data_IF_742431088342
#
_entry.id   IF_742431088342
#
_cell.length_a   1.000
_cell.length_b   1.000
_cell.length_c   1.000
_cell.angle_alpha   90.00
_cell.angle_beta   90.00
_cell.angle_gamma   90.00
#
_symmetry.space_group_name_H-M   'P 1'
#
loop_
_entity.id
_entity.type
_entity.pdbx_description
1 polymer ?
#
# COMPACT_ATOMS: atom_id res chain seq x y z
N UNK A 1 -6.09 -7.49 56.79
CA UNK A 1 -5.45 -7.95 54.83
C UNK A 1 -4.03 -8.33 55.59
N UNK A 2 -3.60 -9.64 54.98
CA UNK A 2 -2.68 -10.34 55.19
C UNK A 2 -1.35 -9.93 54.86
N UNK A 3 -0.39 -9.54 55.81
CA UNK A 3 1.13 -9.26 55.98
C UNK A 3 1.99 -9.96 55.51
N UNK A 4 1.54 -10.95 54.81
CA UNK A 4 2.37 -12.18 54.05
C UNK A 4 2.47 -11.73 52.50
N UNK A 5 1.43 -10.92 52.20
CA UNK A 5 1.01 -10.83 50.30
C UNK A 5 1.84 -9.79 50.32
N UNK A 6 2.14 -8.89 51.30
CA UNK A 6 2.35 -7.11 51.07
C UNK A 6 3.91 -7.29 50.95
N UNK A 7 4.69 -8.65 51.63
CA UNK A 7 5.99 -8.45 52.03
C UNK A 7 6.30 -9.39 50.40
N UNK A 8 5.41 -10.32 49.68
CA UNK A 8 5.99 -11.52 48.52
C UNK A 8 5.50 -10.18 47.61
N UNK A 9 4.60 -9.35 47.50
CA UNK A 9 5.33 -8.13 46.46
C UNK A 9 5.88 -7.50 46.22
N UNK A 10 6.42 -6.81 47.43
CA UNK A 10 7.34 -5.90 47.71
C UNK A 10 8.89 -6.77 47.08
N UNK A 11 9.41 -8.13 47.75
CA UNK A 11 10.51 -8.70 47.25
C UNK A 11 10.32 -8.98 45.75
N UNK A 12 9.34 -8.94 45.01
CA UNK A 12 8.86 -9.38 43.80
C UNK A 12 9.64 -8.06 42.78
N UNK A 13 9.21 -7.19 43.17
CA UNK A 13 9.07 -5.78 43.11
C UNK A 13 10.90 -5.45 43.04
N UNK A 14 11.66 -6.05 43.86
CA UNK A 14 13.06 -5.89 44.24
C UNK A 14 14.24 -6.57 43.10
N UNK A 15 13.42 -7.51 42.90
CA UNK A 15 14.20 -8.52 41.59
C UNK A 15 13.65 -8.45 40.81
N UNK A 16 13.02 -7.24 40.01
CA UNK A 16 12.59 -7.26 38.83
C UNK A 16 13.62 -5.54 38.38
N UNK A 17 13.91 -4.84 39.69
CA UNK A 17 14.76 -4.09 39.60
C UNK A 17 16.10 -3.72 39.16
N UNK A 18 16.58 -5.57 39.97
CA UNK A 18 17.97 -5.48 40.09
C UNK A 18 18.21 -6.71 38.18
N UNK A 19 17.08 -6.56 37.76
CA UNK A 19 17.17 -7.02 36.23
C UNK A 19 17.58 -5.71 35.84
N UNK A 20 17.69 -4.97 35.68
CA UNK A 20 17.71 -3.54 35.07
C UNK A 20 19.09 -3.04 35.30
N UNK A 21 20.01 -4.11 35.18
CA UNK A 21 20.96 -3.75 35.39
C UNK A 21 21.53 -2.91 33.96
N UNK A 22 22.31 -1.49 34.01
CA UNK A 22 22.49 -0.69 33.04
C UNK A 22 24.00 -1.09 32.40
N UNK A 23 23.48 -2.05 31.33
CA UNK A 23 24.33 -2.20 30.22
C UNK A 23 24.47 -1.08 29.06
N UNK A 24 25.59 -1.20 30.00
CA UNK A 24 26.76 -0.43 28.54
C UNK A 24 27.04 -0.25 27.64
N UNK A 25 26.05 -0.44 26.66
CA UNK A 25 26.16 -0.54 25.27
C UNK A 25 27.28 -0.07 24.86
N UNK A 26 28.64 -0.65 24.86
CA UNK A 26 29.70 -0.63 24.08
C UNK A 26 29.23 -0.70 22.78
N UNK A 27 29.51 0.42 22.43
CA UNK A 27 29.55 0.75 20.63
C UNK A 27 30.52 -0.30 20.16
N UNK A 28 29.69 -1.39 19.62
CA UNK A 28 30.27 -1.81 18.52
C UNK A 28 30.48 -0.87 17.03
N UNK A 29 31.69 -0.93 17.15
CA UNK A 29 31.55 -0.30 15.88
C UNK A 29 31.44 -1.44 14.71
N UNK A 30 29.81 -1.87 14.29
CA UNK A 30 29.46 -2.60 13.26
C UNK A 30 30.35 -1.65 12.26
N UNK A 31 31.33 -2.83 11.78
CA UNK A 31 32.07 -2.20 10.40
C UNK A 31 31.03 -2.10 9.46
N UNK A 32 30.90 -0.70 8.67
CA UNK A 32 30.39 -0.33 7.79
C UNK A 32 30.10 -1.16 6.63
N UNK A 33 29.51 -2.68 6.36
CA UNK A 33 29.33 -3.07 5.42
C UNK A 33 28.92 -1.68 4.32
N UNK A 34 29.71 -2.14 3.18
CA UNK A 34 29.83 -0.97 2.16
C UNK A 34 28.21 -1.75 1.07
N UNK A 35 26.91 -1.65 2.07
CA UNK A 35 25.92 -1.51 1.12
C UNK A 35 25.55 -0.64 0.75
N UNK A 36 26.02 -0.82 -0.82
CA UNK A 36 25.26 -0.47 -2.39
C UNK A 36 23.69 -0.18 -1.81
N UNK A 37 23.77 1.22 -1.74
CA UNK A 37 21.90 1.24 -1.40
C UNK A 37 21.19 0.86 -2.65
N UNK A 38 20.13 -0.45 -2.37
CA UNK A 38 19.62 -0.65 -3.30
C UNK A 38 19.18 0.79 -4.43
N UNK A 39 19.22 0.64 -5.53
CA UNK A 39 18.94 1.55 -6.50
C UNK A 39 17.60 1.37 -6.39
N UNK A 40 16.62 2.53 -5.90
CA UNK A 40 15.04 2.62 -6.01
C UNK A 40 14.73 3.17 -7.40
N UNK A 41 12.97 3.09 -7.97
CA UNK A 41 12.30 3.99 -8.32
C UNK A 41 11.23 4.19 -7.60
N UNK A 42 10.39 5.09 -7.82
CA UNK A 42 9.02 5.68 -7.41
C UNK A 42 8.28 5.87 -8.24
N UNK A 43 7.37 4.51 -8.32
CA UNK A 43 6.17 4.29 -9.25
C UNK A 43 5.23 5.46 -9.15
N UNK A 44 4.75 4.82 -7.69
CA UNK A 44 3.85 5.76 -7.56
C UNK A 44 3.92 6.93 -7.18
N UNK A 45 4.07 8.45 -7.27
CA UNK A 45 4.13 9.28 -6.86
C UNK A 45 2.89 10.02 -6.47
N UNK A 46 2.56 10.64 -5.16
CA UNK A 46 1.21 11.54 -4.92
C UNK A 46 1.24 12.93 -5.60
N UNK A 47 -0.26 13.19 -6.14
CA UNK A 47 0.02 14.50 -6.67
C UNK A 47 0.55 14.57 -7.85
N UNK A 48 1.65 13.38 -8.93
CA UNK A 48 1.97 13.90 -9.99
C UNK A 48 2.05 11.91 -10.68
N UNK A 49 1.73 11.22 -10.16
CA UNK A 49 1.42 9.97 -11.07
C UNK A 49 -0.18 10.52 -11.98
N UNK A 50 -0.03 10.24 -13.16
CA UNK A 50 -1.50 10.23 -13.93
C UNK A 50 -2.05 9.03 -14.21
N UNK A 51 -3.23 9.13 -14.44
CA UNK A 51 -3.70 7.62 -14.20
C UNK A 51 -4.62 7.78 -15.68
N UNK A 52 -5.20 6.99 -16.55
CA UNK A 52 -5.56 6.37 -17.19
C UNK A 52 -7.04 6.15 -16.84
N UNK A 53 -8.37 6.92 -17.26
CA UNK A 53 -9.72 6.41 -16.99
C UNK A 53 -10.50 5.45 -16.98
N UNK A 54 -10.80 4.23 -16.51
CA UNK A 54 -11.74 2.78 -17.37
C UNK A 54 -12.76 3.49 -18.42
N UNK A 55 -12.83 4.68 -18.29
CA UNK A 55 -13.87 4.99 -19.27
C UNK A 55 -13.94 5.94 -20.16
N UNK A 56 -12.56 6.72 -20.41
CA UNK A 56 -11.96 7.29 -21.13
C UNK A 56 -12.50 9.17 -21.11
N UNK A 57 -13.66 9.28 -20.63
CA UNK A 57 -14.07 10.33 -20.12
C UNK A 57 -14.03 11.59 -19.04
N UNK A 58 -13.16 10.93 -18.52
CA UNK A 58 -12.87 11.71 -17.04
C UNK A 58 -11.39 12.42 -17.29
N UNK A 59 -11.05 13.54 -16.97
CA UNK A 59 -10.11 14.09 -17.21
C UNK A 59 -8.95 13.48 -16.11
N UNK A 60 -7.29 13.64 -16.70
CA UNK A 60 -6.53 12.76 -15.80
C UNK A 60 -6.76 13.09 -14.66
N UNK A 61 -6.89 12.14 -13.64
CA UNK A 61 -6.66 12.31 -12.58
C UNK A 61 -5.97 11.94 -11.11
N UNK A 62 -5.21 12.95 -10.07
CA UNK A 62 -4.09 12.05 -9.78
C UNK A 62 -4.86 10.99 -8.47
N UNK A 63 -4.08 10.72 -7.89
CA UNK A 63 -4.29 10.22 -5.90
C UNK A 63 -3.61 11.41 -5.08
N UNK A 64 -4.35 11.37 -4.00
CA UNK A 64 -2.95 12.15 -2.92
C UNK A 64 -2.17 11.10 -2.08
N UNK A 65 -2.91 9.77 -1.97
CA UNK A 65 -1.68 9.40 -1.58
C UNK A 65 -1.75 7.62 -1.66
N UNK A 66 -0.92 6.94 -1.75
CA UNK A 66 -0.88 5.37 -2.57
C UNK A 66 -0.31 4.55 -1.22
N UNK A 67 -1.14 3.58 -0.87
CA UNK A 67 -0.85 2.62 0.12
C UNK A 67 -0.99 1.28 -0.18
N UNK A 68 -0.72 -0.08 0.81
CA UNK A 68 -1.07 -1.24 0.62
C UNK A 68 -0.42 -1.75 -0.59
N UNK A 69 0.64 -1.65 -1.09
CA UNK A 69 1.82 -2.39 -2.21
C UNK A 69 1.42 -3.78 -2.40
N UNK A 70 0.87 -3.98 -3.48
CA UNK A 70 1.17 -5.57 -4.05
C UNK A 70 1.99 -5.74 -5.35
N UNK A 71 2.95 -6.90 -5.02
CA UNK A 71 3.56 -6.73 -6.36
C UNK A 71 3.47 -8.55 -6.86
N UNK A 72 3.05 -8.68 -8.53
CA UNK A 72 2.92 -10.06 -8.84
C UNK A 72 3.69 -9.62 -10.16
N UNK A 73 3.91 -11.31 -10.36
CA UNK A 73 4.90 -11.42 -11.97
C UNK A 73 4.33 -12.15 -12.71
N UNK A 74 3.57 -12.24 -13.67
CA UNK A 74 3.19 -13.20 -14.53
C UNK A 74 3.14 -12.91 -15.92
N UNK A 75 3.23 -13.70 -16.78
CA UNK A 75 3.15 -13.53 -18.25
C UNK A 75 4.38 -12.69 -18.85
N UNK A 76 5.72 -12.74 -18.21
CA UNK A 76 6.20 -12.08 -19.00
C UNK A 76 6.25 -9.98 -18.32
N UNK A 77 5.71 -10.05 -17.55
CA UNK A 77 5.16 -8.91 -16.82
C UNK A 77 5.26 -9.06 -15.69
N UNK A 78 5.49 -7.84 -14.92
CA UNK A 78 5.45 -7.24 -13.44
C UNK A 78 4.48 -6.58 -13.36
N UNK A 79 3.41 -6.97 -12.39
CA UNK A 79 2.42 -5.66 -12.16
C UNK A 79 2.42 -5.01 -10.69
N UNK A 80 2.65 -3.56 -10.53
CA UNK A 80 2.85 -3.38 -9.30
C UNK A 80 1.38 -2.69 -8.98
N UNK A 81 0.79 -3.09 -7.93
CA UNK A 81 -0.71 -2.62 -7.68
C UNK A 81 -0.56 -1.64 -6.17
N UNK A 82 -1.50 -0.51 -6.15
CA UNK A 82 -1.50 0.02 -4.67
C UNK A 82 -3.03 0.44 -4.96
N UNK A 83 -3.43 0.89 -3.60
CA UNK A 83 -4.52 1.52 -3.40
C UNK A 83 -4.29 2.96 -3.46
N UNK A 84 -4.92 3.43 -4.45
CA UNK A 84 -4.62 5.15 -4.71
C UNK A 84 -6.25 5.94 -4.28
N UNK A 85 -5.59 6.93 -2.80
CA UNK A 85 -6.48 7.66 -2.13
C UNK A 85 -6.92 9.05 -3.20
N UNK A 86 -8.01 9.40 -2.65
CA UNK A 86 -8.17 11.10 -3.04
C UNK A 86 -9.09 10.95 -1.58
N UNK A 87 -8.64 12.31 -1.31
CA UNK A 87 -8.81 13.24 -0.20
C UNK A 87 -9.89 14.43 -0.42
N UNK A 88 -10.35 14.93 0.29
CA UNK A 88 -11.18 16.63 -0.07
C UNK A 88 -11.19 17.34 1.30
N UNK A 89 -11.27 18.20 1.75
CA UNK A 89 -11.58 19.07 2.18
C UNK A 89 -12.98 19.37 3.12
N UNK A 90 -12.74 18.37 4.32
CA UNK A 90 -14.36 18.91 4.69
C UNK A 90 -14.72 20.72 5.23
N UNK A 91 -16.05 20.43 5.96
CA UNK A 91 -16.62 21.61 6.54
C UNK A 91 -15.12 22.32 7.80
N UNK A 92 -14.91 21.21 8.03
CA UNK A 92 -14.22 21.41 9.64
C UNK A 92 -12.83 21.11 9.04
N UNK A 93 -12.11 21.78 8.05
CA UNK A 93 -10.86 21.57 7.25
C UNK A 93 -10.36 20.77 7.71
N UNK A 94 -10.80 19.70 7.78
CA UNK A 94 -10.09 18.41 7.92
C UNK A 94 -9.75 17.32 6.58
N UNK A 95 -9.14 16.99 6.33
CA UNK A 95 -9.02 15.73 5.10
C UNK A 95 -9.60 14.48 5.33
N UNK A 96 -11.01 14.44 4.41
CA UNK A 96 -11.56 13.54 4.35
C UNK A 96 -11.19 12.53 3.16
N UNK A 97 -10.89 11.04 3.75
CA UNK A 97 -11.11 10.33 2.40
C UNK A 97 -12.12 9.89 1.47
N UNK A 98 -12.46 10.41 0.41
CA UNK A 98 -13.62 10.29 -0.21
C UNK A 98 -13.56 9.42 -1.47
N UNK A 99 -12.59 8.46 -1.70
CA UNK A 99 -12.64 7.66 -2.49
C UNK A 99 -11.25 6.76 -2.14
N UNK A 100 -11.34 5.21 -2.83
CA UNK A 100 -9.99 4.89 -3.05
C UNK A 100 -10.26 3.46 -4.01
N UNK A 101 -9.07 3.65 -5.11
CA UNK A 101 -9.34 2.67 -6.14
C UNK A 101 -8.32 1.96 -6.01
N UNK A 102 -8.23 0.56 -6.50
CA UNK A 102 -6.90 -0.33 -6.85
C UNK A 102 -6.27 0.36 -8.28
N UNK A 103 -4.91 0.70 -8.64
CA UNK A 103 -4.20 1.08 -9.06
C UNK A 103 -3.15 0.18 -9.68
N UNK A 104 -2.73 0.09 -11.00
CA UNK A 104 -1.37 -0.60 -11.46
C UNK A 104 -0.66 0.18 -12.49
N UNK A 105 0.56 -0.39 -12.00
CA UNK A 105 1.77 0.20 -13.20
C UNK A 105 1.92 -1.21 -14.12
N UNK A 106 2.40 -1.22 -15.08
CA UNK A 106 2.99 -2.42 -15.63
C UNK A 106 4.22 -2.41 -16.23
N UNK A 107 5.12 -3.13 -15.46
CA UNK A 107 6.60 -3.53 -15.96
C UNK A 107 6.74 -4.71 -17.08
N UNK A 108 7.59 -4.05 -17.90
CA UNK A 108 8.19 -5.67 -18.80
C UNK A 108 9.50 -6.26 -17.92
N UNK A 109 9.37 -7.63 -17.99
CA UNK A 109 10.21 -8.11 -16.91
C UNK A 109 11.21 -8.50 -17.51
N UNK A 110 11.43 -8.12 -18.91
CA UNK A 110 13.17 -7.96 -19.70
C UNK A 110 13.67 -7.08 -19.89
N UNK A 111 13.20 -5.30 -19.20
CA UNK A 111 13.67 -4.33 -18.57
C UNK A 111 14.77 -4.76 -17.89
N UNK A 112 16.14 -3.79 -18.54
CA UNK A 112 17.11 -3.90 -17.27
C UNK A 112 16.61 -2.46 -16.47
N UNK A 113 17.58 -2.21 -15.27
CA UNK A 113 16.87 -1.10 -14.51
C UNK A 113 17.15 0.40 -14.97
N UNK A 114 18.15 0.13 -15.61
CA UNK A 114 18.08 1.95 -16.79
C UNK A 114 17.01 1.90 -17.44
N UNK A 115 16.67 0.69 -18.44
CA UNK A 115 15.43 1.04 -19.13
C UNK A 115 14.11 1.63 -18.19
N UNK A 116 14.07 0.26 -17.30
CA UNK A 116 13.04 0.75 -16.16
C UNK A 116 12.96 2.20 -15.88
N UNK A 117 13.84 3.01 -15.25
CA UNK A 117 14.64 4.24 -14.58
C UNK A 117 13.81 5.08 -15.64
N UNK A 118 14.51 4.99 -17.04
CA UNK A 118 14.11 5.70 -18.54
C UNK A 118 12.56 5.42 -18.41
N UNK A 119 11.63 4.51 -18.49
CA UNK A 119 10.27 4.52 -18.81
C UNK A 119 9.71 5.04 -17.79
N UNK A 120 10.05 5.11 -16.71
CA UNK A 120 9.04 5.24 -15.53
C UNK A 120 9.30 6.67 -15.34
N UNK A 121 10.07 7.63 -16.00
CA UNK A 121 10.41 9.17 -16.15
C UNK A 121 9.50 9.90 -17.44
N UNK A 122 9.56 8.97 -18.16
CA UNK A 122 8.88 9.84 -19.45
C UNK A 122 7.44 10.06 -19.07
N UNK A 123 6.56 11.23 -19.30
CA UNK A 123 5.70 11.65 -19.07
C UNK A 123 4.63 11.19 -19.74
N UNK A 124 4.25 10.06 -20.76
CA UNK A 124 3.85 8.98 -21.21
C UNK A 124 3.25 8.16 -20.47
N UNK A 125 4.39 8.05 -18.87
CA UNK A 125 4.66 6.88 -18.76
C UNK A 125 3.04 6.83 -17.50
N UNK A 126 1.98 6.23 -17.69
CA UNK A 126 0.84 6.17 -16.40
C UNK A 126 0.46 4.85 -16.21
N UNK A 127 -0.22 5.01 -14.92
CA UNK A 127 -0.85 4.58 -13.98
C UNK A 127 -2.70 3.96 -14.60
N UNK A 128 -2.72 2.89 -14.11
CA UNK A 128 -4.05 2.23 -14.35
C UNK A 128 -4.79 2.06 -13.55
N UNK A 129 -5.96 2.66 -13.88
CA UNK A 129 -6.98 2.18 -12.58
C UNK A 129 -7.36 0.83 -12.71
N UNK A 130 -7.53 -0.15 -11.59
CA UNK A 130 -7.89 -1.85 -12.42
C UNK A 130 -9.10 -1.59 -11.72
N UNK A 131 -9.33 -1.32 -10.05
CA UNK A 131 -10.64 -1.46 -9.65
C UNK A 131 -11.13 0.34 -9.56
N UNK A 132 -12.44 0.55 -9.62
CA UNK A 132 -12.63 2.17 -9.51
C UNK A 132 -14.08 2.54 -8.33
N UNK A 133 -13.99 2.68 -7.54
CA UNK A 133 -14.59 3.37 -6.60
C UNK A 133 -15.86 4.23 -7.70
N UNK A 134 -17.18 3.58 -7.86
CA UNK A 134 -18.14 4.27 -8.73
C UNK A 134 -18.22 5.71 -7.82
N UNK A 135 -18.90 6.48 -8.95
CA UNK A 135 -19.19 8.18 -8.83
C UNK A 135 -19.97 8.47 -7.73
N UNK A 136 -20.18 8.40 -6.72
CA UNK A 136 -20.83 8.53 -5.66
C UNK A 136 -22.47 8.67 -5.86
N UNK A 137 -22.82 7.84 -6.44
CA UNK A 137 -24.18 7.34 -6.78
C UNK A 137 -24.46 6.34 -5.47
N UNK A 138 -25.45 6.49 -4.59
CA UNK A 138 -26.31 5.79 -3.47
C UNK A 138 -26.11 4.17 -2.94
N UNK A 139 -25.36 3.79 -4.71
CA UNK A 139 -25.60 1.97 -4.30
C UNK A 139 -24.16 1.71 -4.87
N UNK A 140 -22.94 2.34 -5.29
CA UNK A 140 -21.27 2.34 -5.26
C UNK A 140 -20.41 1.74 -4.57
N UNK A 141 -19.57 0.93 -4.61
CA UNK A 141 -18.23 1.03 -3.85
C UNK A 141 -17.57 2.06 -3.99
N UNK A 142 -17.34 3.01 -2.96
CA UNK A 142 -16.68 4.01 -2.70
C UNK A 142 -15.08 4.36 -2.56
N UNK A 143 -14.95 3.17 -1.74
CA UNK A 143 -13.60 2.49 -1.66
C UNK A 143 -13.38 1.00 -1.42
N UNK A 144 -12.19 0.83 -1.98
CA UNK A 144 -11.23 -0.91 -2.50
C UNK A 144 -9.97 -0.28 -1.20
N UNK A 145 -9.98 -1.48 -0.72
CA UNK A 145 -8.90 -1.49 0.27
C UNK A 145 -7.61 -2.69 -0.38
N UNK A 146 -6.23 -2.62 0.58
CA UNK A 146 -5.96 -3.95 0.72
C UNK A 146 -5.79 -4.79 -1.03
N UNK A 147 -5.12 -4.31 -1.74
CA UNK A 147 -5.03 -4.87 -3.06
C UNK A 147 -3.81 -6.79 -2.58
N UNK A 148 -4.26 -7.25 -2.75
CA UNK A 148 -3.41 -8.56 -2.92
C UNK A 148 -3.04 -9.41 -4.07
N UNK A 149 -2.26 -9.28 -4.20
CA UNK A 149 -2.13 -10.37 -5.87
C UNK A 149 -1.67 -11.86 -5.77
N UNK A 150 -1.61 -12.22 -6.52
CA UNK A 150 -1.50 -13.58 -6.54
C UNK A 150 -1.91 -14.13 -8.32
N UNK A 151 -0.75 -15.37 -8.73
CA UNK A 151 -0.67 -15.61 -9.86
C UNK A 151 -1.19 -17.59 -10.06
N UNK A 152 -1.43 -18.19 -10.74
CA UNK A 152 -1.86 -19.16 -11.35
C UNK A 152 -1.48 -19.21 -13.06
N UNK A 153 -0.50 -19.74 -13.41
CA UNK A 153 0.19 -20.04 -15.01
C UNK A 153 0.65 -18.58 -15.23
N UNK A 154 0.35 -17.68 -16.41
CA UNK A 154 -0.05 -16.10 -17.06
C UNK A 154 -1.03 -15.36 -16.57
N UNK A 155 -1.92 -15.91 -15.50
CA UNK A 155 -3.06 -15.40 -14.69
C UNK A 155 -2.70 -14.95 -13.47
N UNK A 156 -3.31 -13.53 -13.21
CA UNK A 156 -3.61 -12.60 -12.18
C UNK A 156 -4.60 -12.78 -11.43
N UNK A 157 -4.36 -12.63 -10.16
CA UNK A 157 -5.94 -13.07 -9.14
C UNK A 157 -5.77 -11.78 -8.27
N UNK A 158 -6.64 -10.84 -8.18
CA UNK A 158 -6.22 -9.42 -7.33
C UNK A 158 -7.24 -9.79 -6.88
N UNK A 159 -7.55 -9.84 -5.31
CA UNK A 159 -7.83 -9.41 -4.34
C UNK A 159 -8.21 -8.62 -3.52
N UNK A 160 -9.15 -7.90 -3.04
CA UNK A 160 -9.58 -6.36 -2.22
C UNK A 160 -10.78 -6.90 -1.68
N UNK A 161 -10.46 -5.46 -0.90
CA UNK A 161 -11.96 -5.25 -0.12
C UNK A 161 -12.83 -4.26 -0.49
N UNK A 162 -13.64 -4.03 -0.46
CA UNK A 162 -14.52 -3.14 -0.83
C UNK A 162 -15.87 -2.83 0.27
N UNK A 163 -16.13 -1.54 0.53
CA UNK A 163 -16.89 -0.91 1.00
C UNK A 163 -17.75 0.21 0.76
N UNK A 164 -19.18 0.05 0.88
CA UNK A 164 -20.18 1.20 0.39
C UNK A 164 -20.25 2.37 1.42
N UNK A 165 -19.61 3.76 1.21
CA UNK A 165 -20.18 4.47 2.00
C UNK A 165 -21.49 4.69 2.65
N UNK A 166 -22.78 4.58 2.07
CA UNK A 166 -24.13 4.78 2.63
C UNK A 166 -24.46 3.66 3.01
N UNK A 167 -23.60 2.15 3.37
CA UNK A 167 -23.92 0.92 3.45
C UNK A 167 -23.70 0.68 4.67
N UNK A 168 -23.09 1.53 6.07
CA UNK A 168 -22.24 1.46 6.97
C UNK A 168 -21.71 -0.32 7.50
N UNK A 169 -21.96 -1.05 6.95
CA UNK A 169 -21.53 -2.95 7.58
C UNK A 169 -21.74 -3.17 6.51
N UNK A 170 -21.57 -3.46 4.86
CA UNK A 170 -21.65 -3.76 4.16
C UNK A 170 -20.18 -3.92 3.49
N UNK A 171 -19.25 -4.33 3.81
CA UNK A 171 -17.94 -4.79 3.65
C UNK A 171 -18.10 -6.49 3.03
N UNK A 172 -17.42 -6.07 1.75
CA UNK A 172 -17.26 -7.07 0.46
C UNK A 172 -15.58 -7.45 -0.20
N UNK A 173 -15.52 -8.85 0.32
CA UNK A 173 -14.14 -9.22 -0.08
C UNK A 173 -14.54 -9.88 -1.79
N UNK A 174 -13.66 -9.37 -3.07
CA UNK A 174 -13.62 -9.13 -4.16
C UNK A 174 -12.91 -10.06 -4.55
N UNK A 175 -12.66 -10.70 -5.41
CA UNK A 175 -11.16 -11.42 -6.38
C UNK A 175 -12.09 -11.30 -7.45
N UNK A 176 -10.97 -10.80 -8.50
CA UNK A 176 -11.08 -10.49 -9.52
C UNK A 176 -10.11 -11.23 -10.37
N UNK A 177 -9.92 -12.06 -11.73
CA UNK A 177 -9.04 -12.40 -12.41
C UNK A 177 -8.70 -11.15 -13.73
N UNK A 178 -7.54 -11.25 -13.35
CA UNK A 178 -6.96 -9.89 -14.41
C UNK A 178 -6.26 -10.73 -15.04
N UNK A 179 -6.08 -10.83 -16.74
CA UNK A 179 -4.89 -10.69 -17.57
C UNK A 179 -4.01 -10.10 -17.57
N UNK A 180 -2.70 -10.31 -17.63
CA UNK A 180 -1.58 -9.64 -18.06
C UNK A 180 -0.56 -10.22 -19.08
N UNK A 181 -0.77 -9.69 -19.64
CA UNK A 181 0.40 -9.87 -21.44
C UNK A 181 1.31 -8.93 -21.75
N UNK A 182 2.30 -9.06 -22.31
CA UNK A 182 2.73 -8.41 -23.27
C UNK A 182 2.00 -8.29 -24.54
#
# INVERSE_FOLDING_TARGET
MSRRVFASAVRLLLFVMMCCGSGVAAAVTSNSWNVQLPHTVDLFVPQTTLFVPKNGTSQETTRNSFISPSLVSAGGVIAAFAEGQVYTVNAHRQNEKTSSDVVAEYIDSTWNWSTLVGKVNESAWKANTVLTAADGTDNGVNFFYHPTTTMKGNKVFLLAESLYKYKKNCWKTEIQRIQITN
#
